data_IF_148856031709
#
_entry.id   IF_148856031709
#
_cell.length_a   1.000
_cell.length_b   1.000
_cell.length_c   1.000
_cell.angle_alpha   90.00
_cell.angle_beta   90.00
_cell.angle_gamma   90.00
#
_symmetry.space_group_name_H-M   'P 1'
#
loop_
_entity.id
_entity.type
_entity.pdbx_description
1 polymer ?
#
# COMPACT_ATOMS: atom_id res chain seq x y z
N UNK A 1 6.11 -3.68 -4.28
CA UNK A 1 6.78 -3.52 -5.42
C UNK A 1 6.54 -1.80 -5.25
N UNK A 2 7.62 -1.37 -5.87
CA UNK A 2 7.54 0.17 -6.25
C UNK A 2 7.54 1.00 -7.39
N UNK A 3 6.78 1.66 -7.67
CA UNK A 3 5.97 2.37 -8.53
C UNK A 3 6.37 4.22 -8.96
N UNK A 4 6.99 4.42 -9.65
CA UNK A 4 7.63 6.25 -10.00
C UNK A 4 6.24 6.58 -10.88
N UNK A 5 5.77 7.75 -10.52
CA UNK A 5 5.20 8.75 -11.82
C UNK A 5 5.53 9.89 -11.14
N UNK A 6 4.59 10.34 -12.26
CA UNK A 6 4.83 12.31 -12.62
C UNK A 6 4.71 12.83 -11.03
N UNK A 7 3.87 12.42 -10.67
CA UNK A 7 3.18 13.21 -9.05
C UNK A 7 3.38 12.28 -7.66
N UNK A 8 3.68 10.93 -7.99
CA UNK A 8 3.41 10.09 -6.64
C UNK A 8 4.51 9.21 -6.73
N UNK A 9 4.56 8.22 -5.75
CA UNK A 9 5.33 6.97 -5.76
C UNK A 9 4.29 6.35 -5.08
N UNK A 10 4.18 4.81 -5.80
CA UNK A 10 2.58 3.67 -5.67
C UNK A 10 3.86 2.49 -5.31
N UNK A 11 3.78 2.48 -3.29
CA UNK A 11 4.11 1.28 -2.79
C UNK A 11 2.65 0.09 -2.94
N UNK A 12 3.13 -0.88 -4.01
CA UNK A 12 2.03 -1.67 -3.85
C UNK A 12 2.37 -3.29 -2.81
N UNK A 13 1.28 -3.91 -2.47
CA UNK A 13 1.40 -4.69 -1.45
C UNK A 13 0.90 -6.20 -1.97
N UNK A 14 1.20 -7.18 -2.00
CA UNK A 14 0.47 -8.26 -2.89
C UNK A 14 -0.25 -9.58 -1.41
N UNK A 15 -0.99 -10.12 -1.80
CA UNK A 15 -1.36 -11.22 -0.81
C UNK A 15 -1.89 -10.24 0.05
N UNK A 16 -2.59 -9.49 0.21
CA UNK A 16 -3.37 -8.14 0.97
C UNK A 16 -4.96 -8.59 0.65
N UNK A 17 -5.61 -9.20 0.58
CA UNK A 17 -7.19 -9.55 0.41
C UNK A 17 -7.61 -9.14 1.90
N UNK A 18 -6.78 -9.80 3.40
CA UNK A 18 -7.63 -9.55 4.70
C UNK A 18 -7.26 -8.54 5.15
N UNK A 19 -6.69 -7.53 4.10
CA UNK A 19 -6.14 -6.29 5.10
C UNK A 19 -7.20 -5.46 4.37
N UNK A 20 -7.88 -4.51 5.20
CA UNK A 20 -8.70 -3.93 5.05
C UNK A 20 -8.36 -2.45 4.06
N UNK A 21 -8.77 -1.96 3.53
CA UNK A 21 -8.62 -0.43 2.61
C UNK A 21 -8.98 0.50 3.88
N UNK A 22 -8.28 1.93 3.23
CA UNK A 22 -7.57 2.74 4.31
C UNK A 22 -7.85 4.23 3.64
N UNK A 23 -9.13 4.59 3.67
CA UNK A 23 -9.78 5.80 2.74
C UNK A 23 -8.56 7.08 2.67
N UNK A 24 -7.78 7.42 1.32
CA UNK A 24 -6.62 7.88 1.02
C UNK A 24 -4.96 7.67 1.29
N UNK A 25 -5.25 6.27 2.07
CA UNK A 25 -3.61 5.73 2.42
C UNK A 25 -3.81 4.70 1.41
N UNK A 26 -4.64 3.65 1.28
CA UNK A 26 -4.70 2.18 1.19
C UNK A 26 -5.54 1.54 0.19
N UNK A 27 -5.74 1.98 -1.19
CA UNK A 27 -6.98 2.06 -1.97
C UNK A 27 -6.94 0.06 -2.20
N UNK A 28 -7.86 -0.82 -2.98
CA UNK A 28 -8.03 -1.80 -2.97
C UNK A 28 -7.74 -1.83 -4.90
N UNK A 29 -7.06 -2.76 -5.49
CA UNK A 29 -6.63 -2.92 -6.62
C UNK A 29 -7.07 -4.53 -7.31
N UNK A 30 -8.16 -4.19 -8.46
CA UNK A 30 -8.82 -5.44 -8.84
C UNK A 30 -9.33 -6.26 -7.51
N UNK A 31 -9.14 -7.36 -7.83
CA UNK A 31 -10.28 -8.13 -7.03
C UNK A 31 -9.76 -8.48 -5.46
N UNK A 32 -9.33 -7.25 -4.90
CA UNK A 32 -8.94 -7.23 -3.61
C UNK A 32 -7.31 -7.52 -3.08
N UNK A 33 -7.19 -8.78 -3.85
CA UNK A 33 -6.01 -8.96 -3.06
C UNK A 33 -4.58 -8.41 -3.03
N UNK A 34 -4.48 -7.26 -4.00
CA UNK A 34 -3.78 -5.94 -4.27
C UNK A 34 -4.16 -4.97 -3.26
N UNK A 35 -3.12 -4.46 -2.67
CA UNK A 35 -3.06 -2.83 -1.96
C UNK A 35 -2.76 -2.28 -2.41
N UNK A 36 -3.05 -0.77 -2.61
CA UNK A 36 -1.51 0.14 -3.04
C UNK A 36 -1.64 1.27 -2.57
N UNK A 37 -0.91 1.71 -1.53
CA UNK A 37 -0.43 3.28 -1.13
C UNK A 37 0.33 4.22 -2.26
N UNK A 38 -0.38 5.24 -2.44
CA UNK A 38 -0.14 5.97 -3.19
C UNK A 38 0.15 7.68 -2.39
N UNK A 39 1.65 7.56 -2.85
CA UNK A 39 2.11 8.79 -1.83
C UNK A 39 2.43 10.03 -2.91
N UNK A 40 1.98 10.89 -2.85
CA UNK A 40 2.24 12.33 -3.29
C UNK A 40 3.18 13.91 -2.90
N UNK A 41 3.61 14.01 -3.61
CA UNK A 41 4.34 15.36 -3.22
C UNK A 41 4.55 16.14 -2.10
N UNK A 42 4.53 16.36 -0.90
CA UNK A 42 4.53 17.33 -0.02
C UNK A 42 3.61 16.25 1.08
N UNK A 43 2.88 15.40 0.90
CA UNK A 43 2.05 13.97 1.46
C UNK A 43 3.42 13.57 2.51
N UNK A 44 2.36 13.83 4.23
CA UNK A 44 3.56 12.78 5.24
C UNK A 44 2.91 11.47 4.77
N UNK A 45 3.96 10.83 5.15
CA UNK A 45 3.90 8.84 5.03
C UNK A 45 4.17 8.67 6.34
N UNK A 46 3.13 7.65 6.68
CA UNK A 46 2.81 7.24 7.59
C UNK A 46 3.81 5.94 7.66
N UNK A 47 4.83 5.67 7.94
CA UNK A 47 5.78 4.35 7.76
C UNK A 47 5.54 3.53 8.28
N UNK A 48 4.93 3.74 9.87
CA UNK A 48 5.09 2.42 10.80
C UNK A 48 3.68 1.78 10.10
N UNK A 49 2.56 2.42 9.13
CA UNK A 49 1.22 1.61 8.96
C UNK A 49 1.85 0.78 8.05
N UNK A 50 2.30 1.51 7.19
CA UNK A 50 3.10 0.89 5.66
C UNK A 50 3.91 -0.51 6.11
N UNK A 51 5.19 -0.54 7.93
CA UNK A 51 5.85 -1.19 7.59
C UNK A 51 4.51 -2.08 8.36
N UNK A 52 3.74 -2.35 9.13
CA UNK A 52 2.88 -3.18 9.71
C UNK A 52 1.89 -3.62 8.76
N UNK A 53 1.46 -3.48 7.59
CA UNK A 53 0.95 -4.12 6.62
C UNK A 53 1.89 -4.85 5.85
N UNK A 54 3.13 -4.03 5.66
CA UNK A 54 3.99 -4.78 4.82
C UNK A 54 4.20 -6.42 5.67
N UNK A 55 4.68 -6.67 7.15
CA UNK A 55 5.04 -7.63 7.90
C UNK A 55 3.71 -8.42 8.03
N UNK A 56 2.77 -7.73 8.10
CA UNK A 56 1.64 -8.77 8.15
C UNK A 56 0.99 -9.77 6.47
N UNK A 57 1.46 -8.85 5.84
CA UNK A 57 1.43 -9.64 4.63
C UNK A 57 2.54 -10.32 3.97
N UNK A 58 3.83 -10.35 4.16
CA UNK A 58 4.89 -10.49 3.88
C UNK A 58 4.73 -12.47 5.04
N UNK A 59 4.72 -12.50 6.24
CA UNK A 59 4.30 -13.99 6.81
C UNK A 59 3.31 -14.95 6.17
N UNK A 60 3.05 -14.51 4.92
CA UNK A 60 2.46 -15.38 4.59
C UNK A 60 2.92 -15.85 3.39
N UNK A 61 4.15 -15.73 3.14
CA UNK A 61 5.14 -16.31 2.20
C UNK A 61 5.33 -18.11 3.05
#
# INVERSE_FOLDING_TARGET
MIHVARNKVSFMVFEAGDVEPVKGVLRSMGNGDRKTADITEGQDVDYDLLAGILAKTSSKL
#
